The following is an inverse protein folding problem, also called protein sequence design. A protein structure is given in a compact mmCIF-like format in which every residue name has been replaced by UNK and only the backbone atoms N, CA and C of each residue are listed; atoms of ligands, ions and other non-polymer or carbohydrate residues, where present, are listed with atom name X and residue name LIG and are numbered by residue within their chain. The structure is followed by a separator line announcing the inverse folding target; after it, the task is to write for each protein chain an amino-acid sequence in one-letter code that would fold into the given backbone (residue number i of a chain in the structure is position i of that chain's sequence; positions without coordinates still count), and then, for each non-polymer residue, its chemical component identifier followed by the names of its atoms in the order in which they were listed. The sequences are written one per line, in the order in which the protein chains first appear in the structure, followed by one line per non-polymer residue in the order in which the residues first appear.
data_IF_026443169165
#
_entry.id   IF_026443169165
#
_cell.length_a   1.000
_cell.length_b   1.000
_cell.length_c   1.000
_cell.angle_alpha   90.00
_cell.angle_beta   90.00
_cell.angle_gamma   90.00
#
_symmetry.space_group_name_H-M   'P 1'
#
loop_
_entity.id
_entity.type
_entity.pdbx_description
1 polymer ?
#
# COMPACT_ATOMS: atom_id res chain seq x y z
N UNK A 1 2.22 -25.94 -37.64
CA UNK A 1 2.86 -24.45 -37.74
C UNK A 1 2.57 -24.29 -39.32
N UNK A 2 2.29 -22.83 -39.26
CA UNK A 2 1.35 -21.91 -40.61
C UNK A 2 1.45 -20.58 -39.94
N UNK A 3 2.88 -20.45 -40.85
CA UNK A 3 3.14 -18.55 -40.54
C UNK A 3 1.95 -18.00 -41.41
N UNK A 4 1.02 -16.79 -41.58
CA UNK A 4 0.11 -15.87 -42.17
C UNK A 4 1.68 -15.01 -42.68
N UNK A 5 2.06 -14.85 -43.63
CA UNK A 5 2.67 -13.91 -44.19
C UNK A 5 1.64 -12.54 -44.65
N UNK A 6 1.62 -10.96 -44.16
CA UNK A 6 1.21 -10.74 -45.30
C UNK A 6 1.80 -9.57 -45.76
N UNK A 7 1.71 -9.43 -47.25
CA UNK A 7 2.54 -9.12 -48.26
C UNK A 7 1.66 -7.24 -48.68
N UNK A 8 2.12 -6.49 -48.40
CA UNK A 8 1.91 -5.20 -49.42
C UNK A 8 3.11 -4.64 -49.89
N UNK A 9 3.36 -4.46 -51.27
CA UNK A 9 3.89 -3.30 -52.12
C UNK A 9 5.26 -3.91 -51.61
N UNK A 10 6.19 -5.11 -52.53
CA UNK A 10 7.00 -4.80 -53.91
C UNK A 10 8.10 -4.41 -53.71
N UNK A 11 8.70 -3.94 -52.32
CA UNK A 11 10.52 -3.38 -52.21
C UNK A 11 11.10 -4.12 -51.17
N UNK A 12 12.03 -4.97 -51.17
CA UNK A 12 12.57 -5.39 -50.15
C UNK A 12 13.42 -4.17 -49.17
N UNK A 13 13.32 -3.71 -48.43
CA UNK A 13 14.21 -2.85 -47.10
C UNK A 13 14.57 -3.37 -46.34
N UNK A 14 16.03 -3.63 -45.68
CA UNK A 14 16.88 -4.09 -44.88
C UNK A 14 16.55 -3.49 -43.69
N UNK A 15 16.48 -4.06 -42.44
CA UNK A 15 16.79 -3.37 -41.09
C UNK A 15 17.46 -2.45 -40.81
N UNK A 16 16.93 -1.44 -40.06
CA UNK A 16 17.75 0.08 -39.58
C UNK A 16 16.87 1.14 -39.63
N UNK A 17 16.33 1.69 -38.70
CA UNK A 17 15.71 2.75 -38.23
C UNK A 17 14.29 3.53 -38.82
N UNK A 18 13.39 3.72 -37.81
CA UNK A 18 13.06 4.76 -37.84
C UNK A 18 12.47 4.35 -36.02
N UNK A 19 12.72 5.56 -35.58
CA UNK A 19 11.67 6.23 -34.12
C UNK A 19 11.02 7.53 -35.10
N UNK A 20 9.75 7.64 -34.14
CA UNK A 20 8.91 9.05 -34.42
C UNK A 20 7.35 8.59 -35.61
N UNK A 21 6.56 7.79 -35.04
CA UNK A 21 5.42 8.84 -35.47
C UNK A 21 4.16 7.83 -34.65
N UNK A 22 3.66 8.62 -33.56
CA UNK A 22 2.44 8.22 -32.48
C UNK A 22 1.41 7.54 -33.22
N UNK A 23 1.31 6.29 -33.09
CA UNK A 23 -0.16 5.61 -33.14
C UNK A 23 0.24 4.43 -32.76
N UNK A 24 -0.05 3.51 -31.78
CA UNK A 24 -0.26 1.98 -31.62
C UNK A 24 -1.62 2.24 -30.59
N UNK A 25 -2.04 1.42 -31.80
CA UNK A 25 -3.53 0.48 -31.34
C UNK A 25 -3.12 -0.73 -30.61
N UNK A 26 -3.91 -0.93 -29.58
CA UNK A 26 -3.82 -2.44 -28.66
C UNK A 26 -4.55 -3.37 -29.47
N UNK A 27 -3.62 -4.38 -29.83
CA UNK A 27 -4.40 -5.43 -30.29
C UNK A 27 -4.02 -6.48 -28.70
N UNK A 28 -5.37 -6.96 -28.18
CA UNK A 28 -5.59 -8.10 -27.07
C UNK A 28 -4.80 -9.49 -28.24
N UNK A 29 -4.20 -9.74 -27.79
CA UNK A 29 -3.74 -11.66 -28.39
C UNK A 29 -5.24 -12.07 -27.85
N UNK A 30 -5.33 -12.92 -28.48
CA UNK A 30 -6.61 -14.38 -28.78
C UNK A 30 -6.69 -15.06 -27.28
N UNK A 31 -7.32 -15.53 -26.45
CA UNK A 31 -7.59 -16.47 -25.31
C UNK A 31 -7.11 -17.90 -26.15
N UNK A 32 -6.58 -18.64 -25.25
CA UNK A 32 -6.04 -19.97 -25.00
C UNK A 32 -6.63 -20.57 -23.84
N UNK A 33 -7.96 -21.47 -24.10
CA UNK A 33 -8.03 -22.22 -23.00
C UNK A 33 -7.18 -24.20 -22.80
N UNK A 34 -6.82 -24.05 -21.69
CA UNK A 34 -5.91 -25.01 -21.42
C UNK A 34 -6.64 -26.12 -20.16
N UNK A 35 -7.42 -27.16 -20.51
CA UNK A 35 -8.00 -28.30 -19.63
C UNK A 35 -7.43 -29.09 -18.58
N UNK A 36 -7.28 -28.79 -17.62
CA UNK A 36 -7.60 -30.20 -16.30
C UNK A 36 -8.30 -30.49 -15.21
N UNK A 37 -8.28 -31.44 -14.54
CA UNK A 37 -9.51 -32.58 -14.39
C UNK A 37 -8.38 -32.90 -13.03
N UNK A 38 -9.37 -33.01 -11.81
CA UNK A 38 -9.24 -33.65 -10.21
C UNK A 38 -9.75 -33.34 -9.80
N UNK A 39 -10.54 -34.55 -8.84
CA UNK A 39 -11.60 -35.07 -7.98
C UNK A 39 -11.26 -35.13 -6.79
N UNK A 40 -12.23 -35.01 -5.43
CA UNK A 40 -12.60 -35.14 -4.53
C UNK A 40 -13.81 -34.61 -3.15
N UNK A 41 -14.40 -35.67 -3.37
CA UNK A 41 -15.65 -35.11 -2.61
C UNK A 41 -15.87 -34.68 -1.54
N UNK A 42 -17.50 -33.91 -1.13
CA UNK A 42 -17.91 -33.44 0.44
C UNK A 42 -17.58 -32.12 0.91
N UNK A 43 -17.63 -31.21 -0.08
CA UNK A 43 -18.62 -29.95 0.72
C UNK A 43 -17.80 -28.85 -0.28
N UNK A 44 -19.11 -28.22 -1.12
CA UNK A 44 -18.97 -27.06 -1.97
C UNK A 44 -17.63 -25.93 -1.97
N UNK A 45 -17.00 -26.87 -2.91
CA UNK A 45 -15.71 -25.73 -3.53
C UNK A 45 -15.80 -24.75 -4.78
N UNK A 46 -15.21 -23.69 -4.85
CA UNK A 46 -15.62 -22.72 -5.80
C UNK A 46 -14.15 -22.91 -6.89
N UNK A 47 -14.01 -22.54 -7.93
CA UNK A 47 -12.65 -22.70 -8.93
C UNK A 47 -13.00 -21.72 -10.05
N UNK A 48 -12.49 -21.00 -9.87
CA UNK A 48 -12.11 -19.74 -10.66
C UNK A 48 -11.36 -20.20 -12.17
N UNK A 49 -12.53 -20.30 -12.79
CA UNK A 49 -11.74 -20.34 -14.95
C UNK A 49 -11.28 -18.97 -15.42
N UNK A 50 -11.42 -17.54 -14.98
CA UNK A 50 -10.91 -16.91 -15.45
C UNK A 50 -10.58 -15.78 -14.50
N UNK A 51 -9.56 -15.50 -13.69
CA UNK A 51 -9.51 -14.81 -12.73
C UNK A 51 -8.31 -13.11 -13.71
N UNK A 52 -9.44 -12.07 -14.22
CA UNK A 52 -8.98 -11.06 -14.34
C UNK A 52 -8.70 -9.62 -13.20
N UNK A 53 -7.62 -9.63 -12.87
CA UNK A 53 -6.94 -8.92 -11.90
C UNK A 53 -6.82 -7.62 -12.30
N UNK A 54 -7.64 -6.30 -12.58
CA UNK A 54 -7.89 -5.29 -12.64
C UNK A 54 -7.28 -4.61 -11.61
N UNK A 55 -5.98 -4.37 -11.44
CA UNK A 55 -5.57 -3.13 -10.45
C UNK A 55 -4.43 -2.33 -11.42
N UNK A 56 -4.75 -1.31 -10.64
CA UNK A 56 -4.39 0.29 -11.82
C UNK A 56 -3.11 0.44 -12.26
N UNK A 57 -3.53 0.66 -14.31
CA UNK A 57 -2.33 0.37 -14.72
C UNK A 57 -1.22 2.09 -14.70
N UNK A 58 -0.16 1.43 -13.84
CA UNK A 58 0.84 2.50 -13.07
C UNK A 58 1.77 2.41 -14.14
N UNK A 59 2.25 3.03 -14.89
CA UNK A 59 3.55 3.36 -15.77
C UNK A 59 4.48 4.59 -15.26
N UNK A 60 4.98 3.81 -14.01
CA UNK A 60 6.23 4.50 -13.50
C UNK A 60 7.35 3.52 -13.49
N UNK A 61 8.64 4.10 -14.03
CA UNK A 61 9.94 2.98 -14.68
C UNK A 61 10.69 2.56 -13.23
N UNK A 62 10.27 3.28 -12.36
CA UNK A 62 11.46 2.59 -11.19
C UNK A 62 11.16 2.78 -10.20
N UNK A 63 10.07 1.63 -9.38
CA UNK A 63 9.07 1.63 -8.01
C UNK A 63 10.50 1.28 -7.25
N UNK A 64 10.56 2.37 -6.61
CA UNK A 64 11.43 2.32 -5.15
C UNK A 64 10.10 1.78 -4.22
N UNK A 65 10.40 0.94 -3.31
CA UNK A 65 9.84 0.11 -2.45
C UNK A 65 9.34 1.40 -0.81
N UNK A 66 8.53 2.12 -0.95
CA UNK A 66 8.08 2.78 0.49
C UNK A 66 7.18 1.74 1.49
N UNK A 67 7.34 0.90 1.94
CA UNK A 67 6.73 0.47 3.12
C UNK A 67 6.13 1.83 3.61
N UNK A 68 5.10 1.21 4.23
CA UNK A 68 3.96 2.25 5.74
C UNK A 68 4.44 1.09 6.79
N UNK A 69 4.55 1.55 7.47
CA UNK A 69 5.04 1.65 9.23
C UNK A 69 4.64 2.22 10.41
N UNK A 70 3.70 1.27 11.25
CA UNK A 70 3.92 2.28 12.69
C UNK A 70 5.37 2.33 13.05
N UNK A 71 5.88 3.45 13.04
CA UNK A 71 7.20 3.59 14.28
C UNK A 71 7.48 3.46 15.49
N UNK A 72 7.39 2.51 16.38
CA UNK A 72 7.14 2.21 17.37
C UNK A 72 8.64 2.23 17.96
N UNK A 73 8.36 2.69 19.54
CA UNK A 73 9.66 2.83 20.40
C UNK A 73 10.39 1.25 20.37
N UNK A 74 11.22 0.90 20.59
CA UNK A 74 12.10 -0.18 20.53
C UNK A 74 11.54 -0.55 22.39
N UNK A 75 11.45 -0.11 23.07
CA UNK A 75 11.18 -0.51 24.94
C UNK A 75 10.15 -0.50 25.19
N UNK A 76 9.00 0.45 24.88
CA UNK A 76 8.05 1.26 25.28
C UNK A 76 6.44 1.54 24.67
N UNK A 77 5.77 0.85 24.33
CA UNK A 77 4.75 0.40 24.05
C UNK A 77 3.66 1.66 23.28
N UNK A 78 4.50 2.62 22.56
CA UNK A 78 4.37 4.00 22.33
C UNK A 78 4.64 4.04 20.36
N UNK A 79 4.05 4.31 19.59
CA UNK A 79 4.49 4.35 18.42
C UNK A 79 4.61 6.33 18.26
N UNK A 80 5.27 6.97 16.93
CA UNK A 80 5.40 8.19 16.49
C UNK A 80 3.97 8.59 16.05
N UNK A 81 3.24 9.86 16.43
CA UNK A 81 1.93 10.37 16.20
C UNK A 81 2.03 11.43 15.29
N UNK A 82 1.58 12.00 14.59
CA UNK A 82 1.43 13.38 14.29
C UNK A 82 0.12 13.71 15.02
N UNK A 83 0.19 14.85 15.41
CA UNK A 83 -0.62 15.17 16.36
C UNK A 83 -1.85 16.06 15.78
N UNK A 84 -3.54 14.50 15.88
CA UNK A 84 -4.39 14.84 15.23
C UNK A 84 -4.31 14.58 13.53
N UNK A 85 -2.92 14.12 12.92
CA UNK A 85 -3.17 14.10 11.50
C UNK A 85 -3.09 15.60 10.62
N UNK A 86 -2.64 16.45 11.81
CA UNK A 86 -3.17 17.87 10.64
C UNK A 86 -2.13 17.95 9.84
N UNK A 87 -2.42 19.07 8.48
CA UNK A 87 -1.67 19.42 7.84
C UNK A 87 -1.00 20.68 8.17
N UNK A 88 -1.05 21.07 8.76
CA UNK A 88 -0.35 22.72 9.79
C UNK A 88 0.92 22.40 9.47
N UNK A 89 1.94 23.36 8.76
CA UNK A 89 3.60 23.53 9.34
C UNK A 89 3.68 23.38 10.77
N UNK A 90 4.29 22.79 11.53
CA UNK A 90 5.05 22.78 12.66
C UNK A 90 3.82 22.17 13.81
N UNK A 91 2.77 20.92 13.26
CA UNK A 91 2.02 19.92 13.57
C UNK A 91 2.98 19.23 14.02
N UNK A 92 2.67 19.34 16.18
CA UNK A 92 4.07 18.46 16.65
C UNK A 92 3.86 16.94 16.29
N UNK A 93 4.86 16.82 16.43
CA UNK A 93 5.10 14.97 16.68
C UNK A 93 5.28 14.69 17.68
N UNK A 94 4.36 13.42 18.39
CA UNK A 94 4.38 13.48 19.84
C UNK A 94 4.38 11.51 19.50
N UNK A 95 4.25 10.75 20.74
CA UNK A 95 4.25 9.52 20.90
C UNK A 95 2.71 8.97 21.32
N UNK A 96 2.10 8.71 21.15
CA UNK A 96 0.79 7.56 21.80
C UNK A 96 0.49 6.13 21.48
N UNK A 97 -0.09 5.94 22.71
CA UNK A 97 -0.75 4.25 22.32
C UNK A 97 -0.77 4.33 20.87
N UNK A 98 -0.46 3.08 20.54
CA UNK A 98 -0.98 2.50 19.03
C UNK A 98 -2.17 2.19 18.93
N UNK A 99 -2.91 2.97 17.65
CA UNK A 99 -4.50 2.78 17.11
C UNK A 99 -4.14 1.46 16.67
N UNK A 100 -5.39 0.25 17.24
CA UNK A 100 -5.40 -0.97 16.54
C UNK A 100 -5.89 -0.55 15.23
N UNK A 101 -5.16 -0.79 14.21
CA UNK A 101 -5.63 -0.17 12.88
C UNK A 101 -6.56 -1.73 12.39
N UNK A 102 -6.08 -2.92 12.35
CA UNK A 102 -6.72 -3.80 11.66
C UNK A 102 -8.36 -3.67 12.21
N UNK A 103 -8.69 -3.32 13.01
CA UNK A 103 -10.55 -2.56 12.95
C UNK A 103 -10.63 -1.21 12.80
N UNK A 104 -9.68 -0.31 12.38
CA UNK A 104 -10.22 0.95 11.86
C UNK A 104 -11.61 1.29 11.04
N UNK A 105 -12.36 1.98 11.85
CA UNK A 105 -13.65 2.40 10.47
C UNK A 105 -13.49 3.27 9.72
N UNK A 106 -12.52 4.31 10.42
CA UNK A 106 -12.05 5.96 9.79
C UNK A 106 -10.91 5.90 9.70
N UNK A 107 -10.43 6.78 8.57
CA UNK A 107 -8.74 6.47 8.38
C UNK A 107 -8.36 7.80 9.14
N UNK A 108 -9.11 8.84 10.18
CA UNK A 108 -8.49 9.03 11.04
C UNK A 108 -7.61 8.27 11.79
N UNK A 109 -7.25 7.44 12.13
CA UNK A 109 -6.72 6.30 12.66
C UNK A 109 -5.66 6.03 12.17
N UNK A 110 -4.80 6.90 10.74
CA UNK A 110 -3.66 6.65 9.90
C UNK A 110 -3.13 7.76 10.29
N UNK A 111 -3.14 8.92 11.28
CA UNK A 111 -2.02 9.45 12.07
C UNK A 111 -1.03 9.27 12.47
N UNK A 112 -1.08 7.87 12.47
CA UNK A 112 0.72 7.07 13.75
C UNK A 112 1.17 6.53 12.14
N UNK A 113 0.57 6.51 11.12
CA UNK A 113 1.46 6.07 9.88
C UNK A 113 2.08 6.50 9.12
N UNK A 114 3.37 6.24 8.87
CA UNK A 114 4.15 6.55 7.77
C UNK A 114 5.35 5.81 6.82
N UNK A 115 5.05 6.72 5.59
CA UNK A 115 5.37 6.04 4.82
C UNK A 115 7.12 6.58 4.29
N UNK A 116 7.53 5.75 4.09
CA UNK A 116 9.04 5.76 4.40
C UNK A 116 9.65 5.32 3.05
N UNK A 117 9.96 6.85 2.38
CA UNK A 117 10.81 6.42 1.01
C UNK A 117 11.73 7.22 0.75
N UNK A 118 12.78 6.13 0.29
CA UNK A 118 14.36 6.79 0.13
C UNK A 118 14.49 8.04 -1.19
N UNK A 119 15.40 8.22 -0.83
CA UNK A 119 15.72 9.51 -1.49
C UNK A 119 17.16 8.75 -2.66
N UNK A 120 16.53 8.81 -4.20
CA UNK A 120 17.57 8.72 -4.88
C UNK A 120 19.01 8.98 -4.78
N UNK A 121 19.68 8.14 -5.25
CA UNK A 121 21.58 8.66 -5.04
C UNK A 121 21.97 8.83 -3.65
N UNK A 122 21.18 8.38 -2.71
CA UNK A 122 22.17 8.57 -1.39
C UNK A 122 21.40 7.05 -0.59
N UNK A 123 22.36 7.17 -0.67
CA UNK A 123 22.48 5.53 0.65
C UNK A 123 22.06 5.53 1.57
N UNK A 124 20.98 4.65 2.55
CA UNK A 124 20.40 4.76 3.49
C UNK A 124 19.42 6.09 4.12
N UNK A 125 19.29 6.58 2.92
CA UNK A 125 18.48 8.11 3.13
C UNK A 125 17.29 7.95 2.76
N UNK A 126 16.33 8.24 3.32
CA UNK A 126 15.18 8.71 3.64
C UNK A 126 14.08 9.46 4.01
N UNK A 127 12.90 10.17 3.16
CA UNK A 127 12.16 10.98 3.49
C UNK A 127 10.86 9.68 4.55
N UNK A 128 10.44 10.44 5.35
CA UNK A 128 9.01 9.66 6.54
C UNK A 128 7.94 10.93 6.15
N UNK A 129 7.23 10.09 5.47
CA UNK A 129 5.48 11.40 5.55
C UNK A 129 4.47 10.84 5.88
N UNK A 130 3.73 11.38 6.70
CA UNK A 130 2.45 11.17 7.51
C UNK A 130 1.68 10.73 5.98
N UNK A 131 0.87 9.45 6.07
CA UNK A 131 0.07 9.11 4.84
C UNK A 131 -0.57 9.80 5.06
N UNK A 132 -1.76 10.20 6.11
CA UNK A 132 -2.83 10.70 6.42
C UNK A 132 -2.45 12.33 6.26
N UNK A 133 -1.67 12.84 6.76
CA UNK A 133 -1.72 14.63 6.47
C UNK A 133 -0.60 15.04 4.77
N UNK A 134 0.04 14.01 4.75
CA UNK A 134 1.00 14.15 3.66
C UNK A 134 2.10 15.20 3.82
N UNK A 135 2.27 15.45 5.16
CA UNK A 135 3.39 16.32 5.97
C UNK A 135 4.43 15.38 6.31
N UNK A 136 5.61 15.58 6.27
CA UNK A 136 6.89 14.97 6.48
C UNK A 136 7.18 15.40 7.98
N UNK A 137 8.39 13.79 8.46
CA UNK A 137 8.95 14.66 9.52
C UNK A 137 9.61 15.09 9.59
N UNK A 138 9.98 16.39 10.36
CA UNK A 138 11.05 17.76 9.79
C UNK A 138 11.54 17.78 11.30
N UNK A 139 12.66 18.28 11.45
CA UNK A 139 13.50 18.98 12.73
C UNK A 139 13.69 20.14 12.08
N UNK A 140 12.94 20.61 13.57
CA UNK A 140 12.91 22.22 13.16
C UNK A 140 13.74 22.95 13.44
N UNK A 141 13.81 23.62 12.13
CA UNK A 141 15.30 24.71 11.80
C UNK A 141 16.50 24.38 11.81
N UNK A 142 16.77 22.73 10.87
CA UNK A 142 17.69 22.04 10.75
C UNK A 142 19.00 21.98 12.11
N UNK A 143 18.12 22.30 13.37
CA UNK A 143 18.71 22.47 15.13
C UNK A 143 19.36 21.66 15.19
N UNK A 144 20.82 21.61 15.72
CA UNK A 144 21.61 20.64 16.80
C UNK A 144 21.45 20.28 17.94
N UNK A 145 20.72 21.68 18.47
CA UNK A 145 20.50 21.26 20.25
C UNK A 145 19.73 20.38 19.99
N UNK A 146 19.98 19.75 21.55
CA UNK A 146 19.22 18.66 22.53
C UNK A 146 17.46 19.12 22.37
N UNK A 147 16.18 18.48 22.21
CA UNK A 147 15.12 18.89 22.37
C UNK A 147 14.92 19.82 21.20
N UNK A 148 15.24 20.00 20.10
CA UNK A 148 15.27 20.60 18.85
C UNK A 148 13.56 19.98 18.37
N UNK A 149 11.93 20.37 17.98
CA UNK A 149 11.24 19.65 17.90
C UNK A 149 11.62 19.23 16.69
N UNK A 150 11.25 17.95 16.78
CA UNK A 150 10.19 17.06 14.95
C UNK A 150 8.76 17.77 15.26
N UNK A 151 8.54 18.07 13.58
CA UNK A 151 6.97 18.68 13.50
C UNK A 151 6.84 17.80 12.44
N UNK A 152 5.58 18.17 11.91
CA UNK A 152 4.86 17.75 10.60
C UNK A 152 4.94 19.23 9.87
N UNK A 153 6.05 18.93 8.66
CA UNK A 153 5.76 19.94 7.34
C UNK A 153 5.74 19.66 6.01
N UNK A 154 5.53 20.59 5.49
CA UNK A 154 4.93 20.53 4.05
C UNK A 154 6.26 19.85 3.14
N UNK A 155 6.37 19.57 2.44
CA UNK A 155 7.94 18.90 1.31
C UNK A 155 8.29 20.24 1.24
N UNK A 156 9.47 20.25 1.49
CA UNK A 156 10.67 21.30 1.28
C UNK A 156 12.09 21.13 0.67
N UNK A 157 12.13 19.86 0.65
CA UNK A 157 13.18 19.07 -0.17
C UNK A 157 14.32 18.96 0.47
N UNK A 158 14.19 19.65 1.61
CA UNK A 158 15.55 19.81 2.64
C UNK A 158 15.69 19.13 3.62
N UNK A 159 17.84 19.26 4.29
CA UNK A 159 18.01 17.88 4.68
C UNK A 159 17.41 18.13 6.04
N UNK A 160 16.61 18.87 6.33
CA UNK A 160 15.91 18.61 7.54
C UNK A 160 14.99 17.57 7.48
N UNK A 161 14.65 17.21 6.49
CA UNK A 161 13.49 16.33 6.71
C UNK A 161 14.05 14.97 5.31
N UNK A 162 15.12 14.50 5.90
CA UNK A 162 16.08 13.55 5.17
C UNK A 162 16.34 13.01 6.58
N UNK A 163 16.49 11.86 6.54
CA UNK A 163 16.48 10.95 7.64
C UNK A 163 17.44 9.39 7.09
N UNK A 164 18.51 9.74 8.11
CA UNK A 164 19.74 8.59 7.48
C UNK A 164 19.04 7.55 8.43
N UNK A 165 18.49 5.96 7.95
CA UNK A 165 17.61 4.96 8.92
C UNK A 165 18.28 3.87 8.95
N UNK A 166 18.85 3.39 9.71
CA UNK A 166 19.67 1.96 9.57
C UNK A 166 19.83 1.80 11.24
N UNK A 167 19.58 -0.02 11.81
CA UNK A 167 19.99 -0.66 12.23
C UNK A 167 21.29 -0.27 13.11
N UNK A 168 21.36 -0.26 14.51
CA UNK A 168 22.24 -0.48 15.47
C UNK A 168 22.32 -1.91 15.61
N UNK A 169 23.17 -2.09 16.48
CA UNK A 169 24.46 -3.37 17.05
C UNK A 169 23.77 -4.43 17.82
N UNK A 170 21.83 -3.69 18.28
CA UNK A 170 21.10 -4.41 18.94
C UNK A 170 19.89 -4.54 17.55
N UNK A 171 19.97 -4.39 16.74
CA UNK A 171 18.99 -4.43 15.51
C UNK A 171 17.76 -3.79 15.47
N UNK A 172 17.61 -2.14 16.75
CA UNK A 172 16.65 -1.94 16.23
C UNK A 172 17.40 -0.54 15.29
N UNK A 173 16.16 0.44 14.66
CA UNK A 173 16.33 1.40 14.10
C UNK A 173 16.35 2.47 14.39
N UNK A 174 17.57 3.34 13.83
CA UNK A 174 17.66 4.70 14.40
C UNK A 174 17.48 5.58 13.48
N UNK A 175 17.25 7.17 13.40
CA UNK A 175 16.51 7.92 12.53
C UNK A 175 17.69 8.71 13.14
N UNK A 176 18.74 9.13 12.27
CA UNK A 176 19.60 10.34 12.05
C UNK A 176 19.34 11.48 10.90
N UNK A 177 18.90 12.58 11.68
CA UNK A 177 18.65 13.85 10.73
C UNK A 177 19.70 14.48 9.69
N UNK A 178 20.08 14.38 8.29
CA UNK A 178 21.09 14.81 7.42
C UNK A 178 21.36 15.94 7.93
N UNK A 179 20.57 16.93 8.44
CA UNK A 179 20.94 18.31 8.45
C UNK A 179 21.59 18.77 9.96
N UNK A 180 21.29 17.72 10.74
CA UNK A 180 21.91 18.63 12.24
C UNK A 180 22.71 16.99 13.15
N UNK A 181 23.02 15.62 12.07
CA UNK A 181 23.39 14.69 12.63
C UNK A 181 22.83 14.42 13.94
N UNK A 182 21.55 14.93 14.95
CA UNK A 182 21.42 14.48 16.14
C UNK A 182 20.04 13.00 15.26
N UNK A 183 19.68 12.06 16.16
CA UNK A 183 18.86 11.50 16.09
C UNK A 183 17.56 11.73 16.66
N UNK A 184 16.50 11.18 15.93
CA UNK A 184 15.28 11.04 16.42
C UNK A 184 15.15 9.96 17.91
N UNK A 185 14.35 10.91 19.04
CA UNK A 185 14.48 10.75 20.21
C UNK A 185 13.20 10.98 20.79
N UNK A 186 12.90 9.88 21.67
CA UNK A 186 11.21 9.87 22.85
C UNK A 186 12.13 10.45 24.20
N UNK A 187 11.82 11.64 24.05
CA UNK A 187 12.26 12.79 25.57
C UNK A 187 12.03 11.58 26.67
N UNK A 188 13.23 12.06 27.45
CA UNK A 188 13.12 10.89 28.50
C UNK A 188 12.75 9.69 28.53
N UNK A 189 12.22 9.03 27.60
CA UNK A 189 11.52 7.95 27.63
C UNK A 189 10.24 7.94 28.07
N UNK A 190 9.17 8.94 28.17
CA UNK A 190 8.39 8.96 28.11
C UNK A 190 7.37 7.78 28.03
N UNK A 191 6.44 7.15 28.79
CA UNK A 191 5.34 6.45 28.35
C UNK A 191 3.82 6.85 28.09
N UNK A 192 3.97 8.54 28.86
CA UNK A 192 2.69 9.34 28.91
C UNK A 192 2.52 9.29 26.82
N UNK A 193 0.62 9.37 26.58
CA UNK A 193 0.04 9.97 25.34
C UNK A 193 0.54 11.49 25.38
N UNK A 194 1.60 11.66 24.25
CA UNK A 194 1.69 13.20 23.99
C UNK A 194 3.57 13.55 24.47
N UNK A 195 3.88 13.12 24.78
CA UNK A 195 5.67 12.59 25.12
C UNK A 195 6.23 13.51 23.90
N UNK A 196 7.18 14.19 23.95
CA UNK A 196 7.79 14.54 22.86
C UNK A 196 8.71 13.67 22.22
N UNK A 197 8.51 13.97 21.01
CA UNK A 197 9.37 13.14 19.84
C UNK A 197 10.64 14.50 19.47
N UNK A 198 11.89 14.18 19.28
CA UNK A 198 12.68 15.23 19.72
C UNK A 198 13.74 15.40 18.80
N UNK A 199 14.63 16.06 18.53
CA UNK A 199 16.09 15.77 18.05
C UNK A 199 17.12 15.75 19.38
N UNK A 200 17.82 14.88 19.23
CA UNK A 200 18.88 14.26 20.56
C UNK A 200 20.19 14.06 20.18
N UNK A 201 21.43 14.43 20.52
CA UNK A 201 22.72 14.08 19.88
C UNK A 201 22.55 12.60 21.07
N UNK A 202 23.09 12.07 19.94
CA UNK A 202 23.32 10.36 19.81
C UNK A 202 24.57 9.99 19.21
N UNK A 203 24.38 8.44 19.23
CA UNK A 203 25.63 7.67 18.76
C UNK A 203 24.74 6.69 18.18
N UNK A 204 25.60 6.10 16.90
CA UNK A 204 24.73 4.69 16.14
C UNK A 204 24.84 3.48 17.09
N UNK A 205 26.09 3.27 17.63
CA UNK A 205 26.55 1.96 18.14
C UNK A 205 26.09 2.72 19.82
N UNK A 206 25.88 3.46 20.43
CA UNK A 206 25.51 4.13 21.98
C UNK A 206 24.88 2.75 22.77
N UNK A 207 25.22 2.30 23.71
CA UNK A 207 24.75 1.72 24.65
C UNK A 207 24.52 2.23 26.03
N UNK A 208 23.67 1.42 26.43
CA UNK A 208 22.91 2.16 27.47
C UNK A 208 21.78 2.40 27.92
N UNK A 209 20.67 2.52 29.05
CA UNK A 209 19.32 2.93 29.23
C UNK A 209 18.69 3.89 27.81
N UNK A 210 19.55 4.82 28.38
CA UNK A 210 18.97 6.17 27.93
C UNK A 210 19.31 5.91 26.02
N UNK A 211 19.70 4.80 25.38
CA UNK A 211 20.23 4.80 23.92
C UNK A 211 18.60 4.25 24.00
N UNK A 212 18.19 3.40 24.23
CA UNK A 212 16.45 3.29 24.46
C UNK A 212 15.44 4.29 23.41
N UNK A 213 15.75 5.36 24.16
CA UNK A 213 14.94 6.70 23.48
C UNK A 213 14.67 6.69 22.09
N UNK A 214 16.42 6.28 21.60
CA UNK A 214 16.53 7.18 20.16
C UNK A 214 16.25 5.46 19.00
N UNK A 215 16.22 3.88 19.86
CA UNK A 215 15.44 2.72 19.49
C UNK A 215 14.18 2.68 18.73
N UNK A 216 13.59 2.12 17.70
CA UNK A 216 12.67 1.98 16.96
C UNK A 216 12.76 0.73 15.97
N UNK A 217 11.06 0.33 16.52
CA UNK A 217 11.29 -0.97 15.40
C UNK A 217 9.88 -0.48 14.40
N UNK A 218 10.01 -0.68 12.85
CA UNK A 218 9.03 -0.66 12.20
C UNK A 218 7.96 -1.60 11.97
N UNK A 219 6.95 -1.56 12.31
CA UNK A 219 5.43 -2.60 12.09
C UNK A 219 5.08 -2.10 10.61
N UNK A 220 5.32 -3.07 9.43
CA UNK A 220 4.74 -3.00 8.35
C UNK A 220 3.19 -3.10 8.31
N UNK A 221 2.52 -2.11 7.89
CA UNK A 221 1.02 -1.98 7.62
C UNK A 221 0.48 -2.17 5.76
N UNK A 222 1.59 -2.12 5.15
CA UNK A 222 1.62 -2.11 3.61
C UNK A 222 2.08 -3.73 3.10
N UNK A 223 2.08 -4.22 1.58
CA UNK A 223 2.06 -5.00 0.93
C UNK A 223 3.19 -4.58 0.32
N UNK A 224 3.70 -5.30 -1.00
CA UNK A 224 4.00 -5.10 -1.91
C UNK A 224 3.77 -5.94 -2.97
N UNK A 225 3.67 -5.43 -4.32
CA UNK A 225 2.69 -6.42 -5.05
C UNK A 225 3.40 -7.88 -5.22
N UNK A 226 4.59 -7.68 -5.07
CA UNK A 226 4.96 -9.15 -5.36
C UNK A 226 4.29 -10.71 -3.98
N UNK A 227 3.97 -9.49 -3.06
CA UNK A 227 3.82 -9.94 -1.48
C UNK A 227 2.48 -10.39 -2.04
N UNK A 228 1.33 -9.65 -2.25
CA UNK A 228 0.18 -9.78 -2.64
C UNK A 228 -0.01 -10.89 -3.63
N UNK A 229 0.98 -10.72 -4.69
CA UNK A 229 0.79 -11.87 -5.14
C UNK A 229 1.04 -13.11 -4.88
N UNK A 230 2.19 -13.10 -3.90
CA UNK A 230 2.21 -14.69 -3.59
C UNK A 230 1.43 -14.98 -2.51
N UNK A 231 0.18 -14.34 -2.18
CA UNK A 231 -0.78 -14.51 -0.87
C UNK A 231 -2.09 -15.23 -2.08
N UNK A 232 -2.18 -14.35 -3.36
CA UNK A 232 -2.99 -15.16 -4.40
C UNK A 232 -2.65 -16.21 -4.46
N UNK A 233 -1.36 -16.58 -5.55
CA UNK A 233 -1.15 -17.86 -5.48
C UNK A 233 -1.09 -19.11 -4.48
N UNK A 234 -1.21 -18.37 -2.92
CA UNK A 234 -1.42 -19.86 -2.45
C UNK A 234 -2.77 -19.56 -1.81
N UNK A 235 -3.62 -19.35 -2.46
CA UNK A 235 -5.23 -19.00 -2.20
C UNK A 235 -5.73 -20.58 -2.91
N UNK A 236 -6.45 -21.76 -2.07
CA UNK A 236 -7.00 -22.88 -2.26
C UNK A 236 -8.21 -22.44 -3.17
N UNK A 237 -8.69 -21.46 -3.11
CA UNK A 237 -9.99 -20.91 -3.72
C UNK A 237 -9.85 -20.52 -5.44
N UNK A 238 -8.60 -19.62 -5.47
CA UNK A 238 -8.03 -19.65 -6.52
C UNK A 238 -7.17 -20.62 -7.61
N UNK A 239 -8.02 -20.74 -8.59
CA UNK A 239 -7.16 -21.75 -9.67
C UNK A 239 -6.62 -20.98 -10.41
N UNK A 240 -5.19 -21.48 -10.83
CA UNK A 240 -4.21 -20.89 -11.68
C UNK A 240 -4.72 -21.39 -13.23
N UNK A 241 -4.59 -19.82 -13.59
CA UNK A 241 -3.41 -19.40 -14.45
C UNK A 241 -3.53 -17.27 -14.46
N UNK A 242 -3.49 -16.88 -13.35
CA UNK A 242 -3.56 -15.56 -13.54
C UNK A 242 -2.63 -14.55 -14.06
N UNK A 243 -3.02 -13.91 -14.70
CA UNK A 243 -2.49 -12.75 -15.43
C UNK A 243 -2.11 -11.77 -14.67
N UNK A 244 -1.61 -11.60 -13.64
CA UNK A 244 -1.85 -10.24 -12.51
C UNK A 244 -0.46 -9.14 -13.48
N UNK A 245 -1.02 -8.43 -13.85
CA UNK A 245 -0.49 -7.36 -14.37
C UNK A 245 0.06 -6.61 -12.97
N UNK A 246 1.40 -6.31 -13.69
CA UNK A 246 2.37 -5.39 -12.31
C UNK A 246 1.68 -3.99 -12.35
N UNK A 247 1.51 -4.00 -10.97
CA UNK A 247 0.60 -2.45 -11.08
C UNK A 247 0.57 -1.27 -10.02
N UNK A 248 1.61 -2.01 -8.94
CA UNK A 248 1.86 -0.51 -8.08
C UNK A 248 3.14 -1.53 -6.91
N UNK A 249 4.06 -0.29 -6.48
CA UNK A 249 5.31 -0.88 -5.60
C UNK A 249 4.68 -0.97 -4.74
N UNK A 250 3.92 -0.36 -3.66
CA UNK A 250 3.58 -0.71 -2.44
C UNK A 250 1.88 -0.40 -2.07
N UNK A 251 1.20 -1.12 -1.51
CA UNK A 251 -0.30 -0.91 -1.19
C UNK A 251 -0.28 -0.81 0.42
N UNK A 252 -0.98 0.27 0.84
CA UNK A 252 -1.68 -0.18 2.05
C UNK A 252 -3.04 -0.88 2.14
N UNK A 253 -2.58 -1.59 2.93
CA UNK A 253 -3.87 -2.78 3.29
C UNK A 253 -5.16 -1.88 3.94
N UNK A 254 -6.00 -1.57 3.65
CA UNK A 254 -7.28 -0.70 4.26
C UNK A 254 -7.68 -2.03 5.04
N UNK A 255 -8.40 -1.46 6.35
CA UNK A 255 -9.43 -2.40 7.49
C UNK A 255 -10.08 -2.67 6.77
N UNK A 256 -11.49 -3.74 7.04
CA UNK A 256 -12.50 -4.22 6.82
C UNK A 256 -13.73 -3.16 7.36
N UNK A 257 -13.38 -1.87 8.29
CA UNK A 257 -14.17 -1.14 8.82
C UNK A 257 -14.26 0.08 7.51
N UNK A 258 -13.01 0.51 6.86
CA UNK A 258 -12.65 1.10 6.12
C UNK A 258 -13.36 0.55 5.07
N UNK A 259 -13.12 -0.29 4.31
CA UNK A 259 -13.63 -0.63 3.39
C UNK A 259 -15.49 -0.81 3.39
N UNK A 260 -16.10 -0.87 4.45
CA UNK A 260 -17.37 -0.77 4.94
C UNK A 260 -18.29 0.62 4.47
N UNK A 261 -16.99 1.16 5.35
CA UNK A 261 -17.57 3.15 5.47
C UNK A 261 -17.48 3.28 3.48
N UNK A 262 -16.86 3.21 2.67
CA UNK A 262 -16.12 3.06 1.51
C UNK A 262 -17.61 2.62 0.77
N UNK A 263 -18.03 1.36 1.25
CA UNK A 263 -19.52 1.31 0.44
C UNK A 263 -20.55 2.04 0.80
N UNK A 264 -20.80 2.31 2.05
CA UNK A 264 -21.62 3.48 2.40
C UNK A 264 -21.78 4.39 1.47
N UNK A 265 -20.61 5.17 1.05
CA UNK A 265 -20.75 6.16 0.45
C UNK A 265 -20.65 6.00 -0.74
N UNK A 266 -20.72 4.63 -1.76
CA UNK A 266 -20.58 4.33 -2.84
C UNK A 266 -21.76 4.80 -3.81
N UNK A 267 -23.09 4.67 -2.90
CA UNK A 267 -24.33 4.72 -3.77
C UNK A 267 -25.05 3.29 -3.85
N UNK A 268 -24.21 2.03 -3.68
CA UNK A 268 -24.71 0.93 -3.92
C UNK A 268 -25.58 -0.30 -3.11
N UNK A 269 -25.73 0.35 -1.86
CA UNK A 269 -26.51 -0.12 -0.98
C UNK A 269 -28.71 0.65 -1.53
N UNK A 270 -28.31 1.34 -2.54
CA UNK A 270 -29.83 1.13 -3.18
C UNK A 270 -29.81 0.83 -4.35
N UNK A 271 -28.87 0.48 -5.24
CA UNK A 271 -28.90 -0.54 -5.93
C UNK A 271 -29.18 -2.05 -5.77
N UNK A 272 -29.84 -2.48 -7.04
CA UNK A 272 -30.32 -3.79 -7.41
C UNK A 272 -29.97 -4.58 -8.52
N UNK A 273 -29.69 -5.87 -8.09
CA UNK A 273 -29.12 -6.41 -9.14
C UNK A 273 -30.30 -6.46 -10.68
N UNK A 274 -29.58 -6.64 -11.60
CA UNK A 274 -30.46 -6.46 -13.07
C UNK A 274 -29.86 -7.01 -14.06
N UNK A 275 -29.79 -8.48 -14.33
CA UNK A 275 -28.89 -9.34 -15.92
C UNK A 275 -28.90 -8.11 -16.60
N UNK A 276 -27.50 -8.38 -16.70
CA UNK A 276 -26.84 -7.67 -17.87
C UNK A 276 -26.47 -6.08 -17.15
N UNK A 277 -27.49 -5.25 -17.17
CA UNK A 277 -26.96 -3.90 -17.28
C UNK A 277 -26.48 -3.06 -16.05
N UNK A 278 -26.97 -4.31 -14.84
CA UNK A 278 -26.55 -3.81 -13.45
C UNK A 278 -25.91 -5.02 -13.17
N UNK A 279 -24.97 -6.12 -12.64
CA UNK A 279 -24.99 -7.17 -12.54
C UNK A 279 -23.60 -7.69 -11.58
N UNK A 280 -22.73 -7.85 -11.37
CA UNK A 280 -21.89 -8.81 -10.67
C UNK A 280 -20.97 -7.68 -11.05
N UNK A 281 -20.39 -7.44 -12.13
CA UNK A 281 -19.26 -7.15 -12.65
C UNK A 281 -19.78 -5.67 -12.84
N UNK A 282 -20.49 -4.80 -13.04
CA UNK A 282 -21.28 -3.79 -12.59
C UNK A 282 -20.98 -3.21 -10.91
N UNK A 283 -20.90 -4.02 -9.91
CA UNK A 283 -21.32 -3.98 -8.48
C UNK A 283 -19.76 -3.79 -8.16
N UNK A 284 -18.72 -4.72 -8.81
CA UNK A 284 -17.57 -4.61 -8.29
C UNK A 284 -16.20 -3.58 -9.36
N UNK A 285 -16.96 -3.50 -10.16
CA UNK A 285 -16.27 -1.66 -11.24
C UNK A 285 -16.87 -0.84 -10.21
N UNK A 286 -17.86 -0.54 -9.69
CA UNK A 286 -18.57 0.55 -9.17
C UNK A 286 -17.94 1.02 -7.66
N UNK A 287 -17.79 -0.32 -6.81
CA UNK A 287 -16.80 0.04 -5.75
C UNK A 287 -15.32 0.06 -6.13
N UNK A 288 -14.71 -0.83 -6.75
CA UNK A 288 -13.02 -0.16 -7.15
C UNK A 288 -13.10 1.13 -7.18
N UNK A 289 -13.90 1.78 -8.09
CA UNK A 289 -14.01 3.46 -8.55
C UNK A 289 -14.49 4.24 -7.53
N UNK A 290 -15.32 3.85 -6.70
CA UNK A 290 -15.71 4.40 -5.17
C UNK A 290 -14.45 4.77 -4.34
N UNK A 291 -14.02 3.30 -4.37
CA UNK A 291 -12.53 3.19 -3.04
C UNK A 291 -11.78 3.89 -4.21
N UNK A 292 -11.12 4.08 -4.76
CA UNK A 292 -10.29 4.60 -5.58
C UNK A 292 -10.65 6.09 -5.68
N UNK A 293 -11.30 6.65 -5.96
CA UNK A 293 -12.03 7.78 -5.45
C UNK A 293 -11.94 8.37 -3.93
N UNK A 294 -12.33 7.69 -3.01
CA UNK A 294 -12.01 7.55 -1.36
C UNK A 294 -10.32 7.88 -1.11
N UNK A 295 -9.91 6.75 -2.00
CA UNK A 295 -8.41 6.92 -1.51
C UNK A 295 -7.88 8.09 -2.14
N UNK A 296 -7.92 8.96 -3.11
CA UNK A 296 -7.71 10.03 -3.53
C UNK A 296 -7.93 11.22 -2.53
N UNK A 297 -9.34 10.93 -2.12
CA UNK A 297 -9.52 12.12 -0.95
C UNK A 297 -8.78 12.31 0.40
N UNK A 298 -9.03 10.89 0.82
CA UNK A 298 -8.53 10.73 2.16
C UNK A 298 -6.79 10.70 2.43
N UNK A 299 -5.75 10.44 1.53
CA UNK A 299 -4.30 9.24 1.65
C UNK A 299 -3.70 11.14 0.56
N UNK A 300 -3.26 11.47 1.58
CA UNK A 300 -2.44 12.84 1.55
C UNK A 300 -1.04 12.48 1.03
N UNK A 301 -0.70 11.21 1.07
CA UNK A 301 0.65 10.67 0.66
C UNK A 301 0.93 10.19 -0.63
N UNK A 302 1.82 10.83 -1.38
CA UNK A 302 2.07 10.22 -2.94
C UNK A 302 2.99 8.87 -2.82
N UNK A 303 2.84 8.13 -3.86
CA UNK A 303 3.55 6.92 -3.80
C UNK A 303 3.52 5.64 -3.76
N UNK A 304 1.94 5.64 -2.60
CA UNK A 304 1.50 4.65 -2.56
C UNK A 304 0.21 4.40 -3.09
N UNK A 305 -0.19 3.04 -3.16
CA UNK A 305 -1.53 2.55 -3.47
C UNK A 305 -2.18 1.95 -2.34
N UNK A 306 -3.63 1.78 -2.58
CA UNK A 306 -4.59 1.12 -1.82
C UNK A 306 -4.87 -0.62 -2.64
N UNK A 307 -5.17 -1.29 -1.65
CA UNK A 307 -4.92 -2.73 -2.14
C UNK A 307 -6.76 -2.43 -2.21
N UNK A 308 -7.54 -2.81 -3.46
CA UNK A 308 -9.08 -3.32 -3.84
C UNK A 308 -8.95 -3.99 -4.97
N UNK A 309 -8.14 -5.27 -5.10
CA UNK A 309 -8.40 -5.98 -6.37
C UNK A 309 -9.97 -6.28 -6.70
N UNK A 310 -10.08 -7.08 -8.08
CA UNK A 310 -11.18 -7.32 -8.59
C UNK A 310 -11.03 -8.75 -9.21
N UNK A 311 -11.75 -9.51 -8.74
CA UNK A 311 -12.14 -11.10 -8.89
C UNK A 311 -13.39 -11.61 -9.87
N UNK A 312 -12.89 -12.38 -11.10
CA UNK A 312 -14.26 -12.66 -11.63
C UNK A 312 -13.47 -14.28 -11.36
N UNK A 313 -15.14 -15.05 -10.70
CA UNK A 313 -15.03 -16.25 -10.33
C UNK A 313 -16.11 -16.79 -11.25
N UNK A 314 -16.06 -18.35 -10.91
CA UNK A 314 -17.18 -19.49 -11.24
C UNK A 314 -16.84 -20.66 -10.34
N UNK A 315 -18.20 -20.92 -10.25
CA UNK A 315 -18.61 -22.41 -9.78
C UNK A 315 -17.73 -23.74 -10.42
N UNK A 316 -17.45 -24.57 -9.40
CA UNK A 316 -16.22 -26.00 -9.88
C UNK A 316 -17.61 -26.21 -10.93
N UNK A 317 -18.83 -26.41 -10.62
CA UNK A 317 -19.80 -27.93 -11.06
C UNK A 317 -21.14 -27.23 -11.62
N UNK A 318 -21.19 -25.90 -12.08
CA UNK A 318 -22.69 -25.54 -12.75
C UNK A 318 -22.33 -24.72 -14.10
N UNK A 319 -23.72 -24.37 -14.58
CA UNK A 319 -24.15 -23.43 -15.79
C UNK A 319 -24.37 -22.05 -14.82
N UNK A 320 -23.91 -21.55 -13.88
CA UNK A 320 -23.51 -20.39 -12.91
C UNK A 320 -22.76 -19.47 -13.58
N UNK A 321 -23.16 -18.19 -14.70
CA UNK A 321 -22.64 -17.33 -15.72
C UNK A 321 -21.43 -16.75 -14.91
N UNK A 322 -21.13 -17.02 -13.35
CA UNK A 322 -19.61 -16.20 -13.25
C UNK A 322 -20.05 -15.05 -12.13
N UNK A 323 -19.36 -14.59 -11.55
CA UNK A 323 -19.49 -13.77 -10.83
C UNK A 323 -17.89 -12.63 -10.31
N UNK A 324 -18.44 -11.30 -10.41
CA UNK A 324 -17.40 -10.31 -9.80
C UNK A 324 -17.41 -10.35 -8.34
N UNK A 325 -16.39 -10.34 -8.17
CA UNK A 325 -16.35 -9.69 -6.50
C UNK A 325 -14.80 -8.97 -6.10
N UNK A 326 -15.01 -8.22 -5.24
CA UNK A 326 -13.47 -7.00 -4.95
C UNK A 326 -13.07 -8.08 -3.94
N UNK A 327 -11.76 -7.81 -3.76
CA UNK A 327 -10.40 -8.03 -2.71
C UNK A 327 -9.55 -7.74 -1.93
N UNK A 328 -9.31 -7.75 -0.92
CA UNK A 328 -8.62 -7.48 0.02
C UNK A 328 -7.61 -8.56 1.08
N UNK A 329 -6.46 -8.01 1.46
CA UNK A 329 -5.98 -8.90 2.34
C UNK A 329 -6.12 -9.12 3.64
N UNK A 330 -6.15 -10.01 4.64
CA UNK A 330 -6.68 -9.88 6.20
C UNK A 330 -5.31 -9.22 6.89
N UNK A 331 -5.68 -8.56 8.19
CA UNK A 331 -4.50 -8.00 8.65
C UNK A 331 -3.03 -8.56 9.11
N UNK A 332 -3.47 -10.13 8.83
CA UNK A 332 -1.92 -10.56 8.91
C UNK A 332 -1.34 -11.09 7.31
N UNK A 333 -1.71 -10.55 6.03
CA UNK A 333 -1.62 -10.74 4.57
C UNK A 333 -1.00 -12.01 4.17
N UNK A 334 -1.82 -12.81 4.81
CA UNK A 334 -1.42 -14.16 4.75
C UNK A 334 -2.70 -15.19 4.09
N UNK A 335 -4.05 -14.47 4.23
CA UNK A 335 -4.97 -14.64 3.11
C UNK A 335 -6.10 -13.52 2.66
N UNK A 336 -6.29 -14.04 1.91
CA UNK A 336 -7.55 -13.27 0.50
C UNK A 336 -8.68 -13.33 1.37
N UNK A 337 -9.27 -11.58 1.60
CA UNK A 337 -10.47 -12.10 1.58
C UNK A 337 -11.35 -10.95 0.53
N UNK A 338 -12.52 -11.94 0.18
CA UNK A 338 -13.44 -11.94 -0.69
C UNK A 338 -14.36 -10.85 -0.21
N UNK A 339 -14.90 -9.70 -1.20
CA UNK A 339 -15.96 -8.68 -0.84
C UNK A 339 -16.96 -8.90 -1.62
N UNK A 340 -18.17 -8.72 -1.35
CA UNK A 340 -19.59 -8.55 -1.93
C UNK A 340 -19.95 -7.06 -1.50
N UNK A 341 -19.78 -7.05 -3.18
CA UNK A 341 -20.40 -5.11 -3.23
C UNK A 341 -21.61 -5.02 -3.40
N UNK A 342 -22.53 -6.05 -3.46
CA UNK A 342 -23.99 -6.46 -3.85
C UNK A 342 -24.68 -6.27 -1.99
N UNK A 343 -23.76 -6.65 -1.33
CA UNK A 343 -24.58 -7.17 0.58
C UNK A 343 -23.55 -6.31 1.15
N UNK A 344 -22.45 -5.87 0.73
CA UNK A 344 -21.80 -5.27 2.13
C UNK A 344 -20.98 -6.47 2.81
N UNK A 345 -20.86 -7.44 2.28
CA UNK A 345 -19.72 -8.64 3.31
C UNK A 345 -18.88 -9.26 3.16
N UNK A 346 -17.75 -9.45 3.85
CA UNK A 346 -16.32 -10.17 2.96
C UNK A 346 -16.71 -11.65 3.95
N UNK A 347 -15.86 -12.32 2.93
CA UNK A 347 -16.08 -13.75 3.02
C UNK A 347 -14.61 -14.24 3.07
N UNK A 348 -14.16 -15.28 3.44
CA UNK A 348 -13.16 -16.35 3.25
C UNK A 348 -12.67 -16.94 2.04
#
# INVERSE_FOLDING_TARGET
MSELQCHRDGRNVKAEEKLACGCTSFRIPSFCFFNCTLDFDNGVAWSLYDLFLFDKFSISPAYITAPVDFIRNARVPIVIDLNGGLTANGTRVTSWAQTEWANATQFSAANQLWLITPVPQTSDTYTVQNIRSGTFLDLSGSNSNNRTPITGWANNNSNNQRWVIRTDRSGFYKFQNVASSTFMDLLNGGTANGTLITGWSGQWDATGESSHHQQWSLQRVSQRSTEVHSTLRRNPELSFDFQSYQVDADYIILPEGIWRTIWNGSGLASRSWRSEIFDFDDFAFVYKSAFATWSDDNIRANGISTLCGIIFARARNDTDPGRAFNFNLNSGFNTVRFFGPQTNTFQV
#
